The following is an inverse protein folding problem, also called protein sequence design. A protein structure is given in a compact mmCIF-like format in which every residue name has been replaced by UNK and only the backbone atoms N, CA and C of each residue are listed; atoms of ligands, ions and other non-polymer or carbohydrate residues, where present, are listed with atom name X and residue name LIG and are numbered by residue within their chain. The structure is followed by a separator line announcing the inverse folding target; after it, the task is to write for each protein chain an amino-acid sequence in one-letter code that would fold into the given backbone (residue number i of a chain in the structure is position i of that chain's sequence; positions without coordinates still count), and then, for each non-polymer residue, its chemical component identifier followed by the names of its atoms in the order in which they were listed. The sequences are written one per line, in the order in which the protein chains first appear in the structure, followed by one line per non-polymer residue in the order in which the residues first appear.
data_IF_931619537323
#
_entry.id   IF_931619537323
#
_cell.length_a   1.000
_cell.length_b   1.000
_cell.length_c   1.000
_cell.angle_alpha   90.00
_cell.angle_beta   90.00
_cell.angle_gamma   90.00
#
_symmetry.space_group_name_H-M   'P 1'
#
loop_
_entity.id
_entity.type
_entity.pdbx_description
1 polymer ?
#
# COMPACT_ATOMS: atom_id res chain seq x y z
N UNK A 1 23.22 -40.51 22.61
CA UNK A 1 22.80 -39.10 23.53
C UNK A 1 22.86 -38.19 21.90
N UNK A 2 21.96 -37.83 21.31
CA UNK A 2 21.82 -36.60 20.39
C UNK A 2 21.69 -35.88 21.52
N UNK A 3 21.99 -34.11 21.18
CA UNK A 3 21.72 -33.14 21.90
C UNK A 3 20.58 -32.69 21.25
N UNK A 4 19.29 -32.81 22.06
CA UNK A 4 18.03 -32.35 21.44
C UNK A 4 17.85 -30.79 21.20
N UNK A 5 18.49 -30.04 20.45
CA UNK A 5 18.68 -28.75 20.29
C UNK A 5 17.27 -28.42 19.12
N UNK A 6 16.06 -27.98 19.46
CA UNK A 6 15.53 -28.04 18.84
C UNK A 6 15.27 -26.56 18.35
N UNK A 7 15.58 -26.12 17.22
CA UNK A 7 15.52 -24.44 17.11
C UNK A 7 14.51 -24.26 15.41
N UNK A 8 13.66 -23.62 15.78
CA UNK A 8 12.20 -22.47 15.13
C UNK A 8 13.06 -21.68 14.53
N UNK A 9 13.20 -21.73 13.27
CA UNK A 9 13.33 -19.78 12.85
C UNK A 9 12.10 -19.46 12.21
N UNK A 10 11.94 -18.44 11.79
CA UNK A 10 10.80 -17.30 10.97
C UNK A 10 10.64 -18.18 9.74
N UNK A 11 9.03 -18.50 9.78
CA UNK A 11 8.93 -18.94 8.66
C UNK A 11 9.22 -18.48 7.45
N UNK A 12 9.41 -19.04 5.99
CA UNK A 12 10.00 -17.92 4.79
C UNK A 12 8.03 -17.34 4.35
N UNK A 13 7.13 -18.41 4.82
CA UNK A 13 5.92 -17.91 4.48
C UNK A 13 5.67 -16.43 4.89
N UNK A 14 5.85 -16.34 6.16
CA UNK A 14 5.72 -15.16 7.46
C UNK A 14 6.09 -14.02 6.44
N UNK A 15 7.43 -14.31 6.63
CA UNK A 15 8.48 -13.26 5.78
C UNK A 15 8.43 -12.97 4.41
N UNK A 16 7.35 -13.38 3.65
CA UNK A 16 7.41 -13.39 2.30
C UNK A 16 6.26 -12.34 2.31
N UNK A 17 5.45 -12.57 3.04
CA UNK A 17 4.17 -11.69 3.04
C UNK A 17 4.81 -10.58 3.63
N UNK A 18 5.22 -10.46 4.89
CA UNK A 18 5.73 -9.04 5.58
C UNK A 18 6.55 -8.03 4.06
N UNK A 19 7.69 -8.64 3.75
CA UNK A 19 8.11 -8.51 2.53
C UNK A 19 7.49 -7.70 1.33
N UNK A 20 6.48 -8.78 1.01
CA UNK A 20 5.12 -8.50 -0.29
C UNK A 20 4.83 -6.84 0.38
N UNK A 21 3.79 -7.16 1.29
CA UNK A 21 3.36 -5.49 2.04
C UNK A 21 4.04 -4.53 2.05
N UNK A 22 5.11 -4.74 2.73
CA UNK A 22 6.18 -3.45 2.75
C UNK A 22 5.94 -2.76 1.45
N UNK A 23 6.92 -3.66 0.22
CA UNK A 23 7.32 -3.23 -1.17
C UNK A 23 5.57 -2.42 -1.29
N UNK A 24 4.58 -3.11 -1.60
CA UNK A 24 3.34 -2.85 -1.98
C UNK A 24 3.06 -1.24 -1.17
N UNK A 25 3.04 -1.38 -0.19
CA UNK A 25 2.92 0.23 0.70
C UNK A 25 4.17 1.23 0.29
N UNK A 26 5.42 0.81 0.61
CA UNK A 26 6.30 1.96 -0.20
C UNK A 26 6.04 2.17 -1.88
N UNK A 27 5.09 1.37 -2.89
CA UNK A 27 4.97 1.72 -3.87
C UNK A 27 3.94 2.55 -3.91
N UNK A 28 3.30 2.57 -3.75
CA UNK A 28 1.78 3.62 -3.70
C UNK A 28 2.63 4.39 -2.98
N UNK A 29 3.13 4.56 -1.96
CA UNK A 29 3.28 5.53 -0.84
C UNK A 29 4.03 6.74 -1.58
N UNK A 30 5.15 6.38 -2.71
CA UNK A 30 6.08 7.02 -3.40
C UNK A 30 5.07 6.98 -4.69
N UNK A 31 3.97 6.26 -4.87
CA UNK A 31 3.13 6.77 -6.39
C UNK A 31 2.21 8.07 -5.95
N UNK A 32 1.29 7.89 -4.98
CA UNK A 32 1.04 9.30 -4.33
C UNK A 32 1.65 10.43 -3.78
N UNK A 33 2.97 10.02 -3.37
CA UNK A 33 3.69 11.55 -3.48
C UNK A 33 4.19 11.67 -4.37
N UNK A 34 4.21 11.17 -5.63
CA UNK A 34 4.72 11.85 -6.89
C UNK A 34 3.18 12.16 -7.78
N UNK A 35 2.05 11.68 -7.49
CA UNK A 35 0.72 12.37 -7.73
C UNK A 35 0.45 13.86 -7.16
N UNK A 36 0.77 13.88 -6.16
CA UNK A 36 1.02 15.16 -5.04
C UNK A 36 1.77 15.99 -5.84
N UNK A 37 3.38 16.06 -5.92
CA UNK A 37 4.07 16.77 -6.17
C UNK A 37 4.04 17.35 -7.55
N UNK A 38 4.12 16.21 -8.87
CA UNK A 38 4.59 16.60 -9.93
C UNK A 38 3.11 15.82 -10.98
N UNK A 39 2.50 14.82 -10.49
CA UNK A 39 1.53 14.45 -11.43
C UNK A 39 0.01 15.33 -11.56
N UNK A 40 -0.48 15.74 -10.45
CA UNK A 40 -1.87 16.60 -10.52
C UNK A 40 -0.84 18.16 -10.69
N UNK A 41 -0.77 18.70 -9.97
CA UNK A 41 -0.01 20.03 -10.35
C UNK A 41 0.39 19.72 -12.51
N UNK A 42 1.12 19.26 -12.44
CA UNK A 42 1.28 18.84 -14.55
C UNK A 42 -0.24 18.65 -15.16
N UNK A 43 -1.12 17.67 -14.13
CA UNK A 43 -2.49 17.78 -15.49
C UNK A 43 -3.41 19.05 -15.25
N UNK A 44 -2.54 19.92 -13.93
CA UNK A 44 -3.49 21.11 -13.92
C UNK A 44 -2.94 22.57 -14.77
N UNK A 45 -1.82 22.58 -15.03
CA UNK A 45 -1.28 23.00 -16.13
C UNK A 45 -1.43 22.67 -17.46
N UNK A 46 -1.74 21.21 -18.15
CA UNK A 46 -2.30 20.65 -19.40
C UNK A 46 -3.68 21.61 -19.43
N UNK A 47 -4.28 21.43 -18.39
CA UNK A 47 -5.49 22.07 -18.46
C UNK A 47 -5.86 23.15 -18.93
N UNK A 48 -5.15 24.13 -17.97
CA UNK A 48 -5.02 25.81 -18.00
C UNK A 48 -4.41 26.36 -19.44
N UNK A 49 -3.73 25.49 -19.64
CA UNK A 49 -3.09 25.26 -21.13
C UNK A 49 -3.81 25.40 -21.87
N UNK A 50 -4.56 24.56 -22.18
CA UNK A 50 -6.00 23.54 -23.22
C UNK A 50 -6.73 24.49 -23.46
N UNK A 51 -7.76 24.85 -22.24
CA UNK A 51 -8.23 25.80 -21.56
C UNK A 51 -8.20 27.76 -22.44
N UNK A 52 -6.67 27.55 -22.06
CA UNK A 52 -6.47 29.24 -23.21
C UNK A 52 -6.52 28.80 -24.64
N UNK A 53 -6.55 27.26 -25.10
CA UNK A 53 -6.29 27.53 -26.60
C UNK A 53 -7.89 27.54 -26.68
N UNK A 54 -8.73 27.00 -25.97
CA UNK A 54 -10.09 27.57 -26.30
C UNK A 54 -10.69 28.59 -26.32
N UNK A 55 -10.34 29.46 -25.11
CA UNK A 55 -10.84 30.76 -25.10
C UNK A 55 -10.17 31.61 -26.11
N UNK A 56 -9.40 31.15 -26.10
CA UNK A 56 -8.51 32.00 -27.51
C UNK A 56 -9.76 31.70 -28.95
N UNK A 57 -9.76 30.38 -28.73
CA UNK A 57 -10.78 29.51 -30.41
C UNK A 57 -12.01 31.22 -30.15
N UNK A 58 -12.81 31.24 -28.81
CA UNK A 58 -13.55 31.71 -28.83
C UNK A 58 -13.69 33.46 -29.12
N UNK A 59 -12.39 33.99 -28.86
CA UNK A 59 -12.09 35.38 -28.92
C UNK A 59 -11.50 35.77 -30.03
N UNK A 60 -11.24 34.85 -31.20
CA UNK A 60 -10.58 35.11 -32.76
C UNK A 60 -12.52 35.04 -33.26
N UNK A 61 -13.44 34.35 -32.97
CA UNK A 61 -14.12 33.99 -33.47
C UNK A 61 -15.02 35.33 -33.28
N UNK A 62 -14.96 35.84 -32.14
CA UNK A 62 -15.50 36.94 -31.64
C UNK A 62 -14.99 37.98 -32.51
N UNK A 63 -14.28 38.64 -32.73
CA UNK A 63 -13.34 40.07 -32.60
C UNK A 63 -12.64 39.81 -34.36
N UNK A 64 -12.23 38.55 -34.86
CA UNK A 64 -11.99 38.82 -36.24
C UNK A 64 -13.07 37.96 -37.07
N UNK A 65 -14.01 37.09 -36.98
CA UNK A 65 -15.11 36.87 -37.44
C UNK A 65 -16.61 37.66 -38.13
N UNK A 66 -16.34 38.53 -36.59
CA UNK A 66 -17.30 39.16 -36.10
C UNK A 66 -17.18 40.36 -36.65
N UNK A 67 -15.94 40.84 -36.22
CA UNK A 67 -16.15 42.60 -36.53
C UNK A 67 -13.98 42.84 -37.71
N UNK A 68 -13.93 41.95 -38.39
CA UNK A 68 -13.03 42.01 -39.48
C UNK A 68 -11.26 42.85 -38.94
N UNK A 69 -10.86 42.05 -37.85
CA UNK A 69 -9.86 42.49 -36.82
C UNK A 69 -8.55 41.91 -37.87
N UNK A 70 -7.43 42.50 -38.34
CA UNK A 70 -6.09 42.34 -39.27
C UNK A 70 -5.63 41.23 -38.41
N UNK A 71 -4.70 40.41 -39.05
CA UNK A 71 -3.68 39.63 -38.91
C UNK A 71 -2.35 40.18 -37.63
N UNK A 72 -2.27 41.28 -37.70
CA UNK A 72 -1.35 42.05 -37.30
C UNK A 72 -2.04 42.43 -36.13
N UNK A 73 -3.58 42.21 -35.32
CA UNK A 73 -4.08 42.88 -34.28
C UNK A 73 -4.52 41.64 -33.80
N UNK A 74 -4.64 40.65 -34.03
CA UNK A 74 -4.38 39.24 -33.24
C UNK A 74 -3.35 38.83 -33.05
N UNK A 75 -2.09 39.40 -33.65
CA UNK A 75 -0.82 38.84 -33.17
C UNK A 75 -0.37 39.70 -32.18
N UNK A 76 -0.39 40.95 -32.12
CA UNK A 76 -0.37 41.51 -30.78
C UNK A 76 -1.63 41.05 -29.43
N UNK A 77 -2.83 40.74 -29.83
CA UNK A 77 -3.54 40.31 -28.95
C UNK A 77 -3.19 39.17 -28.13
N UNK A 78 -2.13 38.49 -28.74
CA UNK A 78 -1.53 37.13 -28.24
C UNK A 78 -0.90 37.14 -27.77
N UNK A 79 -0.06 38.00 -27.85
CA UNK A 79 1.61 38.86 -27.48
C UNK A 79 1.66 39.92 -26.03
N UNK A 80 0.34 39.87 -25.75
CA UNK A 80 -0.38 41.12 -24.83
C UNK A 80 -0.75 40.00 -23.89
N UNK A 81 -1.62 39.24 -24.15
CA UNK A 81 -2.15 37.54 -22.86
C UNK A 81 -1.12 36.84 -22.15
N UNK A 82 -1.64 36.56 -21.14
CA UNK A 82 -1.08 35.55 -20.20
C UNK A 82 -2.07 34.33 -20.13
N UNK A 83 -1.88 33.13 -19.81
CA UNK A 83 -2.88 32.00 -19.14
C UNK A 83 -2.96 32.24 -17.75
N UNK A 84 -4.60 32.39 -18.11
CA UNK A 84 -4.87 32.33 -16.49
C UNK A 84 -5.04 30.92 -15.84
N UNK A 85 -4.22 31.25 -14.48
CA UNK A 85 -4.13 30.46 -13.48
C UNK A 85 -5.07 30.42 -12.16
N UNK A 86 -6.50 29.97 -12.16
CA UNK A 86 -7.45 30.80 -11.45
C UNK A 86 -6.54 30.19 -9.42
N UNK A 87 -6.71 30.91 -8.57
CA UNK A 87 -6.68 30.62 -7.32
C UNK A 87 -7.15 29.49 -6.65
N UNK A 88 -6.43 28.35 -5.91
CA UNK A 88 -6.51 27.54 -5.59
C UNK A 88 -6.11 26.36 -6.05
N UNK A 89 -5.72 26.30 -7.52
CA UNK A 89 -5.39 24.93 -7.93
C UNK A 89 -3.86 25.16 -7.70
N UNK A 90 -2.98 24.12 -8.25
CA UNK A 90 -1.26 23.91 -7.73
C UNK A 90 -1.32 23.76 -9.62
N UNK A 91 0.16 24.28 -9.69
CA UNK A 91 0.66 24.08 -10.96
C UNK A 91 2.55 24.14 -10.54
N UNK A 92 2.82 23.38 -11.42
CA UNK A 92 4.08 23.04 -10.98
C UNK A 92 5.03 23.82 -10.79
N UNK A 93 6.42 24.06 -9.81
CA UNK A 93 7.11 25.01 -9.15
C UNK A 93 8.10 25.91 -10.24
N UNK A 94 8.02 25.69 -10.91
CA UNK A 94 8.71 26.28 -12.48
C UNK A 94 7.72 27.34 -13.20
N UNK A 95 6.69 26.83 -12.96
CA UNK A 95 5.66 28.00 -13.92
C UNK A 95 5.25 29.60 -13.17
N UNK A 96 5.74 30.15 -13.92
CA UNK A 96 4.99 31.81 -13.81
C UNK A 96 3.37 32.37 -13.85
N UNK A 97 2.71 32.08 -13.02
CA UNK A 97 1.10 32.05 -12.70
C UNK A 97 0.85 33.54 -13.35
N UNK A 98 1.55 34.28 -12.94
CA UNK A 98 1.29 35.81 -13.58
C UNK A 98 1.35 36.36 -14.81
N UNK A 99 2.94 35.17 -15.45
CA UNK A 99 3.17 35.94 -16.23
C UNK A 99 3.41 34.93 -17.86
N UNK A 100 3.08 33.62 -17.25
CA UNK A 100 3.00 32.75 -18.59
C UNK A 100 2.57 33.12 -19.43
N UNK A 101 3.53 33.35 -20.76
CA UNK A 101 2.36 34.12 -21.76
C UNK A 101 1.42 32.85 -22.55
N UNK A 102 0.38 33.35 -23.14
CA UNK A 102 -0.35 32.57 -24.75
C UNK A 102 0.89 31.91 -25.03
N UNK A 103 0.76 30.43 -25.97
CA UNK A 103 1.70 30.27 -26.57
C UNK A 103 1.25 30.70 -28.22
N UNK A 104 2.87 30.99 -28.96
CA UNK A 104 3.03 31.84 -29.92
C UNK A 104 2.33 31.34 -31.30
N UNK A 105 2.12 29.83 -31.19
CA UNK A 105 1.24 28.98 -32.26
C UNK A 105 -0.40 29.70 -32.21
N UNK A 106 -0.77 30.37 -31.32
CA UNK A 106 -1.88 31.13 -31.51
C UNK A 106 -2.26 32.53 -32.26
N UNK A 107 -0.65 32.80 -32.42
CA UNK A 107 -0.34 34.03 -33.53
C UNK A 107 -0.78 33.77 -34.80
N UNK A 108 -0.46 32.28 -34.92
CA UNK A 108 -0.96 32.14 -36.36
C UNK A 108 -2.67 32.17 -37.13
N UNK A 109 -2.45 33.41 -37.71
CA UNK A 109 -3.89 33.83 -37.99
C UNK A 109 -4.02 32.91 -39.09
N UNK A 110 -3.02 32.56 -39.86
CA UNK A 110 -4.09 31.33 -41.19
C UNK A 110 -4.40 29.96 -40.49
N UNK A 111 -3.81 29.64 -39.48
CA UNK A 111 -3.95 28.18 -38.22
C UNK A 111 -4.91 28.51 -37.71
N UNK A 112 -5.63 29.72 -37.24
CA UNK A 112 -6.77 29.95 -35.90
C UNK A 112 -7.93 30.14 -37.21
N UNK A 113 -7.73 30.88 -38.40
CA UNK A 113 -8.54 31.31 -39.69
C UNK A 113 -9.04 30.00 -39.99
N UNK A 114 -8.65 28.74 -40.14
CA UNK A 114 -8.97 27.78 -40.96
C UNK A 114 -10.28 26.85 -40.53
N UNK A 115 -11.34 26.62 -41.43
CA UNK A 115 -12.72 26.33 -41.53
C UNK A 115 -12.58 25.07 -40.75
N UNK A 116 -13.15 25.47 -39.59
CA UNK A 116 -13.50 24.40 -38.09
C UNK A 116 -12.96 24.61 -36.74
N UNK A 117 -12.50 24.18 -35.83
CA UNK A 117 -12.01 24.79 -34.94
C UNK A 117 -10.57 25.28 -34.65
N UNK A 118 -10.36 25.78 -35.10
CA UNK A 118 -8.69 26.29 -35.65
C UNK A 118 -7.63 26.45 -34.41
N UNK A 119 -8.50 26.99 -33.38
CA UNK A 119 -7.62 26.24 -31.98
C UNK A 119 -7.50 25.38 -31.80
N UNK A 120 -8.09 24.18 -32.30
CA UNK A 120 -7.98 22.61 -31.59
C UNK A 120 -6.67 21.86 -33.06
N UNK A 121 -6.62 22.81 -33.76
CA UNK A 121 -5.15 22.31 -34.77
C UNK A 121 -3.96 23.19 -34.03
N UNK A 122 -4.14 24.45 -33.51
CA UNK A 122 -2.90 25.40 -32.57
C UNK A 122 -2.59 24.28 -31.51
N UNK A 123 -3.52 23.68 -31.03
CA UNK A 123 -3.64 22.66 -29.74
C UNK A 123 -2.66 21.25 -30.26
N UNK A 124 -3.33 20.61 -31.04
CA UNK A 124 -3.00 19.41 -31.16
C UNK A 124 -1.24 19.46 -31.55
N UNK A 125 -0.86 20.65 -32.46
CA UNK A 125 0.62 21.02 -32.63
C UNK A 125 1.65 21.66 -31.34
N UNK A 126 0.20 21.88 -30.34
CA UNK A 126 1.30 22.25 -29.67
C UNK A 126 1.77 21.34 -28.32
N UNK A 127 0.94 20.42 -28.41
CA UNK A 127 0.59 19.48 -27.48
C UNK A 127 1.64 18.38 -27.81
N UNK A 128 1.66 18.20 -29.08
CA UNK A 128 2.81 17.22 -29.71
C UNK A 128 4.38 17.64 -29.53
N UNK A 129 4.63 19.19 -29.36
CA UNK A 129 5.83 19.45 -28.87
C UNK A 129 5.86 19.14 -27.20
N UNK A 130 5.35 20.12 -26.76
CA UNK A 130 5.26 19.57 -25.30
C UNK A 130 5.10 18.30 -24.70
N UNK A 131 4.59 17.00 -25.59
CA UNK A 131 4.16 16.22 -25.12
C UNK A 131 2.79 15.95 -24.28
N UNK A 132 2.20 16.91 -24.21
CA UNK A 132 0.90 16.80 -23.92
C UNK A 132 -0.48 15.95 -24.17
N UNK A 133 -1.01 15.54 -23.29
CA UNK A 133 -2.22 14.74 -23.37
C UNK A 133 -2.91 15.33 -25.00
N UNK A 134 -3.65 15.10 -25.97
CA UNK A 134 -4.02 15.30 -27.30
C UNK A 134 -5.83 15.55 -26.02
N UNK A 135 -6.34 15.18 -25.70
CA UNK A 135 -7.09 15.31 -24.66
C UNK A 135 -6.91 15.52 -23.08
N UNK A 136 -6.51 16.60 -22.52
CA UNK A 136 -6.72 16.88 -20.85
C UNK A 136 -7.72 16.45 -20.03
N UNK A 137 -6.99 16.44 -18.80
CA UNK A 137 -8.09 16.11 -17.33
C UNK A 137 -9.70 16.82 -17.81
N UNK A 138 -10.90 16.05 -17.66
CA UNK A 138 -12.12 17.43 -18.62
C UNK A 138 -11.87 18.49 -17.29
N UNK A 139 -11.63 18.05 -15.65
CA UNK A 139 -11.58 19.57 -14.81
C UNK A 139 -9.88 18.90 -14.13
N UNK A 140 -9.89 20.87 -13.56
CA UNK A 140 -8.68 20.60 -12.71
C UNK A 140 -8.42 19.90 -11.35
N UNK A 141 -7.37 19.48 -10.55
CA UNK A 141 -7.25 19.16 -9.66
C UNK A 141 -7.09 20.14 -8.45
N UNK A 142 -8.39 20.69 -7.64
CA UNK A 142 -7.59 21.39 -6.67
C UNK A 142 -7.20 21.28 -5.71
N UNK A 143 -6.74 22.30 -4.55
CA UNK A 143 -6.07 21.89 -3.27
C UNK A 143 -6.72 20.79 -2.70
N UNK A 144 -7.45 20.49 -2.05
CA UNK A 144 -8.03 19.46 -1.46
C UNK A 144 -7.30 18.05 -1.80
N UNK A 145 -7.53 17.90 -3.43
CA UNK A 145 -7.49 16.76 -4.01
C UNK A 145 -6.27 16.00 -4.18
N UNK A 146 -5.31 17.50 -4.23
CA UNK A 146 -3.73 16.79 -4.03
C UNK A 146 -3.50 17.36 -2.59
N UNK A 147 -4.09 17.40 -1.71
CA UNK A 147 -3.85 17.32 -0.17
C UNK A 147 -4.29 16.01 0.23
N UNK A 148 -5.31 15.22 -0.06
CA UNK A 148 -5.67 13.52 -0.14
C UNK A 148 -4.49 12.79 -0.66
N UNK A 149 -3.73 13.08 -1.57
CA UNK A 149 -2.72 12.28 -2.03
C UNK A 149 -1.81 12.43 -0.95
N UNK A 150 -1.16 13.66 -0.65
CA UNK A 150 -0.05 13.54 1.03
C UNK A 150 -0.27 12.70 1.54
N UNK A 151 -1.80 12.99 1.98
CA UNK A 151 -2.28 12.44 3.26
C UNK A 151 -1.93 10.94 2.96
N UNK A 152 -2.51 10.38 1.98
CA UNK A 152 -2.57 8.88 1.07
C UNK A 152 -1.00 8.01 1.15
N UNK A 153 -0.42 8.89 0.60
CA UNK A 153 1.37 8.61 0.77
C UNK A 153 1.73 8.81 1.99
N UNK A 154 1.52 9.48 3.07
CA UNK A 154 1.73 9.68 4.25
C UNK A 154 1.22 8.35 5.02
N UNK A 155 -0.01 8.04 4.66
CA UNK A 155 -0.43 6.49 5.78
C UNK A 155 0.38 5.67 4.80
N UNK A 156 0.38 5.42 3.85
CA UNK A 156 1.07 4.19 2.79
C UNK A 156 2.58 4.29 3.73
N UNK A 157 3.39 4.97 3.74
CA UNK A 157 4.67 4.96 4.54
C UNK A 157 4.49 4.71 5.92
N UNK A 158 3.90 5.19 6.26
CA UNK A 158 3.69 4.88 8.21
C UNK A 158 3.63 3.28 8.13
N UNK A 159 2.43 2.76 6.88
CA UNK A 159 2.06 1.51 6.82
C UNK A 159 3.76 0.48 7.00
N UNK A 160 4.35 1.13 6.00
CA UNK A 160 5.36 0.68 5.18
C UNK A 160 6.51 -0.07 6.64
N UNK A 161 6.73 1.43 6.81
CA UNK A 161 7.54 1.49 8.64
C UNK A 161 7.66 0.34 9.08
N UNK A 162 5.74 0.30 9.79
CA UNK A 162 5.36 -0.86 10.83
C UNK A 162 5.38 -2.50 10.20
N UNK A 163 5.48 -2.34 8.74
CA UNK A 163 5.69 -3.92 8.17
C UNK A 163 7.36 -3.99 8.03
N UNK A 164 8.02 -3.69 8.04
CA UNK A 164 9.23 -3.28 8.16
C UNK A 164 9.66 -3.82 9.57
N UNK A 165 9.36 -2.74 10.32
CA UNK A 165 9.48 -2.75 11.98
C UNK A 165 9.15 -4.17 12.22
N UNK A 166 8.11 -4.69 11.89
CA UNK A 166 7.85 -6.36 12.56
C UNK A 166 8.76 -7.02 11.91
N UNK A 167 9.29 -7.06 10.12
CA UNK A 167 10.05 -7.96 9.86
C UNK A 167 11.75 -7.49 9.92
N UNK A 168 12.29 -7.05 10.76
CA UNK A 168 13.40 -6.76 11.20
C UNK A 168 13.22 -7.24 12.77
N UNK A 169 11.96 -7.34 13.31
CA UNK A 169 11.96 -7.67 14.45
C UNK A 169 11.98 -9.25 14.75
N UNK A 170 10.86 -9.93 13.35
CA UNK A 170 10.84 -11.19 13.90
C UNK A 170 11.95 -11.93 12.91
N UNK A 171 12.80 -11.31 12.14
CA UNK A 171 14.10 -12.25 11.69
C UNK A 171 15.31 -12.07 12.84
N UNK A 172 15.28 -10.59 13.78
CA UNK A 172 16.00 -10.80 14.65
C UNK A 172 15.30 -11.79 16.23
N UNK A 173 14.42 -12.20 15.95
CA UNK A 173 13.83 -13.44 17.21
C UNK A 173 13.34 -14.91 16.57
N UNK A 174 13.52 -15.49 17.15
CA UNK A 174 13.35 -17.08 17.13
C UNK A 174 12.96 -18.08 18.27
N UNK A 175 12.61 -19.03 17.76
CA UNK A 175 11.64 -19.67 18.98
C UNK A 175 12.55 -21.07 19.55
N UNK A 176 13.76 -21.29 20.53
CA UNK A 176 14.46 -22.37 20.41
C UNK A 176 14.28 -23.39 21.86
N UNK A 177 14.62 -24.35 22.19
CA UNK A 177 15.01 -25.27 23.04
C UNK A 177 16.32 -25.52 22.72
N UNK A 178 17.17 -25.30 24.20
CA UNK A 178 18.30 -25.78 23.97
C UNK A 178 18.48 -26.65 25.79
N UNK A 179 19.08 -27.87 25.75
CA UNK A 179 19.48 -28.41 27.34
C UNK A 179 18.22 -27.35 28.76
N UNK A 180 17.67 -27.76 28.15
CA UNK A 180 16.23 -27.35 29.18
C UNK A 180 15.70 -25.93 29.07
N UNK A 181 16.62 -25.40 28.62
CA UNK A 181 16.16 -23.42 27.89
C UNK A 181 15.31 -23.52 27.08
N UNK A 182 14.63 -22.47 27.25
CA UNK A 182 13.60 -22.22 26.21
C UNK A 182 13.77 -20.99 25.43
N UNK A 183 13.86 -20.83 24.62
CA UNK A 183 13.86 -19.41 24.03
C UNK A 183 12.57 -18.87 23.04
N UNK A 184 12.12 -17.50 23.49
CA UNK A 184 10.92 -17.45 22.88
C UNK A 184 10.48 -16.06 23.60
N UNK A 185 9.73 -15.23 22.08
CA UNK A 185 9.63 -13.92 22.23
C UNK A 185 10.11 -13.05 22.63
N UNK A 186 11.93 -12.82 22.29
CA UNK A 186 12.99 -12.58 23.08
C UNK A 186 13.59 -12.77 24.59
N UNK A 187 12.99 -13.74 24.78
CA UNK A 187 13.78 -14.41 26.03
C UNK A 187 13.74 -15.65 26.05
N UNK A 188 15.20 -15.77 27.11
CA UNK A 188 15.48 -16.72 27.59
C UNK A 188 14.85 -17.51 29.10
N UNK A 189 14.40 -18.66 28.90
CA UNK A 189 13.86 -18.73 30.55
C UNK A 189 13.93 -20.23 30.56
N UNK A 190 14.11 -21.45 31.44
CA UNK A 190 13.94 -22.71 31.56
C UNK A 190 12.86 -22.98 31.76
N UNK A 191 12.41 -24.99 31.21
CA UNK A 191 11.22 -25.26 31.46
C UNK A 191 10.78 -25.29 32.70
N UNK A 192 11.53 -25.52 33.81
CA UNK A 192 11.14 -25.45 35.06
C UNK A 192 10.44 -24.07 36.06
N UNK A 193 10.53 -23.34 35.16
CA UNK A 193 10.30 -21.64 35.60
C UNK A 193 8.90 -21.68 34.80
N UNK A 194 8.40 -22.35 34.18
CA UNK A 194 7.37 -22.41 33.90
C UNK A 194 5.73 -22.67 34.82
N UNK A 195 5.14 -22.20 35.29
CA UNK A 195 3.98 -22.46 35.97
C UNK A 195 2.80 -23.07 35.58
N UNK A 196 2.64 -22.77 34.26
CA UNK A 196 1.36 -23.30 33.64
C UNK A 196 1.08 -23.01 32.19
N UNK A 197 0.83 -23.92 31.00
CA UNK A 197 1.23 -23.81 30.11
C UNK A 197 -0.05 -23.96 29.23
N UNK A 198 -0.31 -22.86 28.49
CA UNK A 198 -1.92 -22.61 28.05
C UNK A 198 -1.79 -23.35 26.42
N UNK A 199 -2.26 -24.26 26.26
CA UNK A 199 -2.33 -24.72 24.74
C UNK A 199 -3.47 -24.67 24.12
N UNK A 200 -4.09 -23.94 24.90
CA UNK A 200 -6.31 -23.95 23.43
C UNK A 200 -6.14 -23.38 22.11
N UNK A 201 -5.28 -22.49 21.81
CA UNK A 201 -4.81 -21.90 20.72
C UNK A 201 -3.76 -22.35 20.10
N UNK A 202 -2.98 -23.63 20.31
CA UNK A 202 -2.43 -24.22 19.92
C UNK A 202 -2.32 -24.82 18.58
N UNK A 203 -3.30 -25.64 18.53
CA UNK A 203 -4.19 -26.93 17.40
C UNK A 203 -4.40 -25.64 16.19
N UNK A 204 -5.53 -24.62 16.75
CA UNK A 204 -6.15 -23.83 15.72
C UNK A 204 -5.21 -22.49 15.12
N UNK A 205 -4.50 -22.05 15.88
CA UNK A 205 -3.78 -20.92 15.18
C UNK A 205 -2.61 -20.50 16.10
N UNK A 206 -1.61 -22.05 16.24
CA UNK A 206 -0.23 -21.87 16.69
C UNK A 206 0.37 -21.11 17.90
N UNK A 207 -0.58 -20.90 18.69
CA UNK A 207 -0.36 -20.10 20.05
C UNK A 207 -0.55 -20.81 21.26
N UNK A 208 1.25 -20.86 21.94
CA UNK A 208 0.82 -20.98 22.88
C UNK A 208 1.25 -20.00 24.21
N UNK A 209 0.44 -20.26 25.42
CA UNK A 209 1.40 -18.92 26.48
C UNK A 209 1.33 -19.74 27.79
N UNK A 210 3.23 -19.81 28.01
CA UNK A 210 3.78 -19.66 28.99
C UNK A 210 3.77 -18.78 30.11
N UNK A 211 2.84 -18.97 31.33
CA UNK A 211 3.15 -18.08 32.29
C UNK A 211 4.05 -19.02 33.55
N UNK A 212 5.21 -17.81 33.55
CA UNK A 212 6.41 -17.86 34.38
C UNK A 212 5.82 -18.30 35.97
N UNK A 213 6.36 -18.56 36.77
CA UNK A 213 6.49 -18.48 38.49
C UNK A 213 6.69 -17.34 38.81
N UNK A 214 5.56 -17.20 39.99
CA UNK A 214 6.09 -15.36 40.07
C UNK A 214 7.54 -15.01 40.68
N UNK A 215 8.23 -16.01 41.00
CA UNK A 215 9.71 -16.09 41.57
C UNK A 215 10.06 -15.47 40.56
N UNK A 216 9.99 -16.02 39.23
CA UNK A 216 10.69 -15.42 37.94
C UNK A 216 10.34 -14.21 37.32
N UNK A 217 9.59 -13.77 37.78
CA UNK A 217 8.73 -12.52 37.43
C UNK A 217 7.16 -12.57 36.84
N UNK A 218 6.53 -13.97 37.14
CA UNK A 218 5.12 -13.80 36.90
C UNK A 218 5.03 -13.73 35.55
N UNK A 219 5.43 -13.61 34.74
CA UNK A 219 5.52 -13.23 32.80
C UNK A 219 4.79 -13.96 32.10
N UNK A 220 4.12 -13.70 31.04
CA UNK A 220 3.14 -14.21 30.34
C UNK A 220 4.16 -14.41 29.18
N UNK A 221 4.61 -15.33 28.75
CA UNK A 221 5.61 -15.80 27.49
C UNK A 221 4.68 -16.02 26.32
N UNK A 222 4.45 -15.59 25.35
CA UNK A 222 3.83 -16.04 23.62
C UNK A 222 4.69 -17.14 23.09
N UNK A 223 4.10 -18.08 22.49
CA UNK A 223 5.00 -19.07 21.77
C UNK A 223 4.09 -19.28 20.64
N UNK A 224 4.84 -18.93 19.73
CA UNK A 224 4.46 -18.78 18.36
C UNK A 224 4.88 -19.48 17.31
N UNK A 225 4.38 -20.95 17.02
CA UNK A 225 4.67 -22.06 16.57
C UNK A 225 4.42 -21.54 14.86
N UNK A 226 2.95 -20.69 14.31
CA UNK A 226 2.71 -20.18 13.23
C UNK A 226 4.15 -19.31 12.53
N UNK A 227 4.45 -18.63 13.52
CA UNK A 227 5.62 -17.44 12.63
C UNK A 227 6.72 -18.15 13.11
N UNK A 228 7.23 -18.65 13.67
CA UNK A 228 8.46 -19.80 13.93
C UNK A 228 8.66 -20.83 14.26
N UNK A 229 9.11 -21.55 12.78
CA UNK A 229 8.92 -22.73 12.72
C UNK A 229 7.83 -23.56 11.79
N UNK A 230 6.66 -23.21 11.97
CA UNK A 230 5.51 -23.31 11.45
C UNK A 230 5.35 -25.13 11.20
N UNK A 231 3.97 -25.73 10.56
CA UNK A 231 3.69 -26.90 11.32
C UNK A 231 3.81 -27.84 10.22
N UNK A 232 4.27 -27.44 9.26
CA UNK A 232 4.54 -28.74 7.86
C UNK A 232 6.12 -28.59 7.77
N UNK A 233 6.82 -30.28 7.65
CA UNK A 233 7.98 -29.99 7.27
C UNK A 233 8.74 -29.48 6.31
N UNK A 234 7.90 -28.69 5.27
CA UNK A 234 8.21 -27.87 4.43
C UNK A 234 8.75 -26.44 5.13
N UNK A 235 8.14 -26.45 5.76
CA UNK A 235 8.35 -24.83 6.66
C UNK A 235 9.45 -24.39 6.97
N UNK A 236 10.06 -25.76 7.33
CA UNK A 236 11.35 -25.85 8.56
C UNK A 236 12.00 -26.94 8.58
N UNK A 237 13.43 -27.43 8.91
CA UNK A 237 13.57 -28.93 9.38
C UNK A 237 13.53 -28.86 11.46
N UNK A 238 13.08 -27.94 11.23
CA UNK A 238 12.60 -27.89 13.21
C UNK A 238 11.19 -27.58 13.07
N UNK A 239 10.27 -28.59 12.86
CA UNK A 239 8.45 -27.43 12.67
C UNK A 239 8.02 -26.97 14.16
N UNK A 240 7.64 -26.51 14.28
CA UNK A 240 6.68 -25.95 16.13
C UNK A 240 6.54 -27.22 16.56
N UNK A 241 5.56 -28.26 16.27
CA UNK A 241 5.14 -29.42 16.62
C UNK A 241 6.22 -30.12 17.40
N UNK A 242 7.41 -30.05 16.86
CA UNK A 242 8.54 -30.74 17.31
C UNK A 242 9.14 -30.13 18.41
N UNK A 243 9.35 -28.66 18.46
CA UNK A 243 9.50 -27.90 20.02
C UNK A 243 8.56 -28.11 20.55
N UNK A 244 6.88 -28.28 20.38
CA UNK A 244 6.41 -28.30 21.44
C UNK A 244 6.11 -29.98 21.90
N UNK A 245 6.46 -30.68 21.58
CA UNK A 245 7.14 -32.14 22.00
C UNK A 245 7.69 -32.55 23.05
N UNK A 246 8.91 -31.44 22.19
CA UNK A 246 10.16 -31.56 23.25
C UNK A 246 10.15 -31.02 24.05
N UNK A 247 9.11 -29.48 24.02
CA UNK A 247 8.80 -28.92 25.45
C UNK A 247 8.10 -29.86 26.55
N UNK A 248 7.08 -30.49 25.79
CA UNK A 248 6.00 -31.16 27.06
C UNK A 248 6.40 -32.21 27.22
N UNK A 249 8.08 -33.11 26.99
CA UNK A 249 8.62 -34.23 27.19
C UNK A 249 9.51 -33.91 28.63
N UNK A 250 9.90 -32.40 28.59
CA UNK A 250 10.79 -32.03 29.58
C UNK A 250 9.77 -31.25 31.28
N UNK A 251 8.64 -30.57 30.43
CA UNK A 251 7.49 -30.19 31.27
C UNK A 251 7.08 -31.00 32.19
N UNK A 252 6.56 -30.71 33.61
CA UNK A 252 6.03 -31.28 34.92
C UNK A 252 5.12 -30.60 35.19
N UNK A 253 4.32 -29.47 34.63
CA UNK A 253 3.48 -28.23 35.44
C UNK A 253 1.96 -28.41 34.79
N UNK A 254 1.29 -27.88 34.87
CA UNK A 254 0.34 -27.44 34.67
C UNK A 254 -0.18 -27.05 33.23
N UNK A 255 -0.82 -27.98 32.32
CA UNK A 255 -1.13 -27.94 31.17
C UNK A 255 -2.27 -27.71 30.92
N UNK A 256 -3.20 -26.49 30.14
CA UNK A 256 -4.43 -26.41 30.33
C UNK A 256 -4.41 -26.64 28.45
N UNK A 257 -5.37 -27.54 28.27
CA UNK A 257 -5.73 -27.90 26.90
C UNK A 257 -7.35 -27.80 26.72
N UNK A 258 -8.45 -27.85 24.89
CA UNK A 258 -9.56 -27.62 25.34
C UNK A 258 -9.28 -29.42 25.36
N UNK A 259 -10.38 -30.26 26.15
CA UNK A 259 -11.06 -31.42 26.08
C UNK A 259 -11.57 -31.57 24.59
N UNK A 260 -10.71 -32.45 23.61
CA UNK A 260 -11.04 -33.06 22.58
C UNK A 260 -12.47 -33.78 23.33
N UNK A 261 -13.45 -33.32 22.31
CA UNK A 261 -15.36 -33.89 22.70
C UNK A 261 -14.56 -35.27 22.49
N UNK A 262 -15.00 -36.68 23.02
CA UNK A 262 -14.73 -37.56 22.12
C UNK A 262 -15.67 -37.90 20.84
N UNK A 263 -14.68 -38.49 19.66
CA UNK A 263 -15.26 -38.48 18.38
C UNK A 263 -16.35 -39.45 18.98
N UNK A 264 -17.73 -38.99 18.63
CA UNK A 264 -18.60 -39.98 19.01
C UNK A 264 -19.02 -41.25 17.85
N UNK A 265 -18.21 -42.18 17.74
CA UNK A 265 -18.34 -42.99 16.79
C UNK A 265 -20.15 -43.20 16.61
N UNK A 266 -20.58 -43.19 15.28
CA UNK A 266 -22.08 -43.12 14.76
C UNK A 266 -22.13 -43.32 13.60
N UNK A 267 -21.89 -44.90 13.33
CA UNK A 267 -22.11 -45.21 11.76
C UNK A 267 -23.58 -44.60 11.16
N UNK A 268 -23.89 -43.67 10.29
CA UNK A 268 -25.06 -43.15 9.49
C UNK A 268 -26.18 -44.30 9.29
N UNK A 269 -26.87 -44.86 9.99
CA UNK A 269 -28.18 -45.65 10.27
C UNK A 269 -28.77 -44.93 8.22
N UNK A 270 -29.01 -45.55 7.98
CA UNK A 270 -29.88 -45.71 6.35
C UNK A 270 -31.15 -46.49 7.05
N UNK A 271 -32.13 -45.21 6.87
CA UNK A 271 -33.62 -45.11 6.37
C UNK A 271 -33.67 -45.28 5.18
N UNK A 272 -33.71 -46.38 4.60
CA UNK A 272 -34.60 -46.40 3.40
C UNK A 272 -36.56 -46.65 3.75
N UNK A 273 -37.50 -46.30 3.34
CA UNK A 273 -38.19 -46.97 3.22
C UNK A 273 -39.74 -46.12 3.70
N UNK A 274 -40.49 -45.74 2.52
CA UNK A 274 -41.50 -45.57 2.83
C UNK A 274 -42.66 -45.21 4.07
N UNK A 275 -43.70 -43.87 3.30
CA UNK A 275 -44.95 -43.92 2.76
C UNK A 275 -45.64 -42.44 2.69
N UNK A 276 -46.49 -42.66 1.47
CA UNK A 276 -47.79 -42.12 1.47
C UNK A 276 -48.35 -40.55 2.30
N UNK A 277 -48.26 -39.80 1.55
CA UNK A 277 -49.68 -39.57 0.67
C UNK A 277 -49.57 -37.70 -0.63
#
# INVERSE_FOLDING_TARGET
MQSDTVECKPTMWFTGRAVIMALMFLGFGVYFYYDASTGYPQKNLEFFMHKAFVDAGALFDREVSGNGASPQDWERTVLERTVEFPEGYQVPSGVDRDATPWPDVLADYRLMSAPGKGWSAAWQSYSGEKRYPIKPVDHPYDASKIFEQWVAGSICMVLALVALFFLVRTRGRKMALKEGQVTAAGRVFRVDDIARLDLRRWKMKGLAIATLNPECGGDRIRLDGLTYGGFRKEDSPNNAEDFMKALLSLYRGEVVDYEEAPESGGTPARKDDEDAV
#
